data_IF_350089909493
#
_entry.id   IF_350089909493
#
_cell.length_a   1.000
_cell.length_b   1.000
_cell.length_c   1.000
_cell.angle_alpha   90.00
_cell.angle_beta   90.00
_cell.angle_gamma   90.00
#
_symmetry.space_group_name_H-M   'P 1'
#
loop_
_entity.id
_entity.type
_entity.pdbx_description
1 polymer ?
#
# COMPACT_ATOMS: atom_id res chain seq x y z
N UNK A 1 -9.06 -54.88 49.32
CA UNK A 1 -7.71 -53.99 49.40
C UNK A 1 -8.12 -52.66 50.25
N UNK A 2 -8.14 -51.98 51.56
CA UNK A 2 -7.92 -51.13 52.01
C UNK A 2 -8.51 -49.58 51.14
N UNK A 3 -9.61 -49.26 51.84
CA UNK A 3 -10.05 -47.88 52.45
C UNK A 3 -8.93 -46.78 53.07
N UNK A 4 -10.25 -45.81 52.98
CA UNK A 4 -9.55 -44.64 53.54
C UNK A 4 -9.93 -43.58 52.45
N UNK A 5 -11.28 -42.59 52.72
CA UNK A 5 -11.20 -41.35 53.77
C UNK A 5 -10.72 -40.13 53.38
N UNK A 6 -11.63 -38.93 52.70
CA UNK A 6 -11.73 -37.72 53.24
C UNK A 6 -10.81 -36.73 53.19
N UNK A 7 -10.57 -35.77 52.44
CA UNK A 7 -10.57 -34.52 53.63
C UNK A 7 -10.32 -33.27 52.44
N UNK A 8 -11.13 -32.16 52.26
CA UNK A 8 -11.39 -30.79 51.62
C UNK A 8 -9.80 -30.46 51.67
N UNK A 9 -9.74 -29.66 49.98
CA UNK A 9 -9.09 -28.28 50.48
C UNK A 9 -9.83 -27.11 49.00
N UNK A 10 -10.44 -26.08 49.50
CA UNK A 10 -10.42 -25.05 48.58
C UNK A 10 -9.44 -24.38 48.56
N UNK A 11 -9.29 -24.12 47.25
CA UNK A 11 -7.87 -23.40 46.98
C UNK A 11 -8.76 -21.89 46.08
N UNK A 12 -8.87 -20.92 46.28
CA UNK A 12 -9.06 -19.72 45.70
C UNK A 12 -7.49 -19.06 45.26
N UNK A 13 -7.63 -19.33 44.09
CA UNK A 13 -6.53 -18.28 43.49
C UNK A 13 -7.35 -17.61 42.43
N UNK A 14 -7.74 -16.29 43.00
CA UNK A 14 -8.03 -15.03 41.98
C UNK A 14 -6.40 -14.49 41.76
N UNK A 15 -6.07 -14.33 41.11
CA UNK A 15 -5.24 -13.77 39.82
C UNK A 15 -5.82 -12.48 38.57
N UNK A 16 -6.27 -11.69 39.22
CA UNK A 16 -6.27 -10.47 38.35
C UNK A 16 -5.07 -10.22 36.94
N UNK A 17 -5.46 -10.64 35.73
CA UNK A 17 -4.34 -10.25 34.98
C UNK A 17 -5.66 -9.42 34.17
N UNK A 18 -5.09 -8.43 33.92
CA UNK A 18 -5.79 -7.09 33.53
C UNK A 18 -5.62 -7.69 32.00
N UNK A 19 -6.87 -7.45 31.58
CA UNK A 19 -7.73 -6.95 30.37
C UNK A 19 -6.16 -6.39 29.27
N UNK A 20 -6.14 -7.32 28.23
CA UNK A 20 -5.45 -6.45 27.25
C UNK A 20 -5.86 -7.33 25.98
N UNK A 21 -7.35 -6.69 25.93
CA UNK A 21 -8.26 -7.37 24.46
C UNK A 21 -7.60 -7.19 23.37
N UNK A 22 -6.67 -7.95 22.95
CA UNK A 22 -6.28 -8.20 21.22
C UNK A 22 -7.79 -8.29 20.88
N UNK A 23 -8.37 -7.25 20.26
CA UNK A 23 -9.21 -7.34 19.39
C UNK A 23 -9.20 -8.15 18.03
N UNK A 24 -10.02 -9.34 17.57
CA UNK A 24 -9.96 -10.17 16.47
C UNK A 24 -10.04 -8.66 15.02
N UNK A 25 -8.76 -9.36 14.26
CA UNK A 25 -8.97 -8.29 12.79
C UNK A 25 -9.53 -8.86 12.19
N UNK A 26 -10.74 -9.23 12.28
CA UNK A 26 -11.80 -9.56 11.28
C UNK A 26 -13.15 -8.94 11.75
N UNK A 27 -13.22 -8.12 12.59
CA UNK A 27 -14.45 -6.97 13.09
C UNK A 27 -14.38 -5.57 12.37
N UNK A 28 -13.92 -5.78 10.92
CA UNK A 28 -14.23 -4.08 9.98
C UNK A 28 -15.29 -4.69 9.62
N UNK A 29 -16.60 -4.33 9.26
CA UNK A 29 -17.70 -4.49 8.86
C UNK A 29 -16.97 -4.21 6.97
N UNK A 30 -17.73 -4.82 6.06
CA UNK A 30 -17.50 -4.02 4.49
C UNK A 30 -18.55 -3.09 4.77
N UNK A 31 -18.42 -1.79 4.04
CA UNK A 31 -19.12 -0.77 4.00
C UNK A 31 -20.62 -1.39 3.66
N UNK A 32 -21.56 -0.96 4.16
CA UNK A 32 -22.95 -1.53 3.80
C UNK A 32 -23.70 -0.78 2.63
N UNK A 33 -23.90 -1.13 2.01
CA UNK A 33 -24.97 -0.88 0.48
C UNK A 33 -25.65 0.57 0.69
N UNK A 34 -25.53 1.09 1.46
CA UNK A 34 -26.41 2.51 2.08
C UNK A 34 -25.12 2.94 2.38
N UNK A 35 -24.59 4.18 0.87
CA UNK A 35 -24.07 5.48 2.28
C UNK A 35 -23.60 5.80 3.25
N UNK A 36 -22.73 4.84 3.51
CA UNK A 36 -21.56 5.70 4.87
C UNK A 36 -20.64 6.54 3.98
N UNK A 37 -20.79 7.99 4.04
CA UNK A 37 -20.13 9.16 4.00
C UNK A 37 -19.06 8.75 4.56
N UNK A 38 -17.66 8.37 3.65
CA UNK A 38 -16.40 8.52 3.41
C UNK A 38 -15.78 9.59 4.17
N UNK A 39 -15.33 9.87 5.42
CA UNK A 39 -15.29 10.86 6.13
C UNK A 39 -13.28 11.32 4.95
N UNK A 40 -12.92 12.51 5.13
CA UNK A 40 -11.95 12.80 5.12
C UNK A 40 -10.88 12.32 6.16
N UNK A 41 -11.44 12.37 7.12
CA UNK A 41 -10.62 11.44 8.15
C UNK A 41 -9.75 10.02 7.74
N UNK A 42 -10.73 9.15 7.60
CA UNK A 42 -10.70 7.73 6.72
C UNK A 42 -9.64 7.87 5.44
N UNK A 43 -9.54 8.65 4.90
CA UNK A 43 -8.54 8.88 3.75
C UNK A 43 -7.15 9.50 4.34
N UNK A 44 -7.42 10.15 5.27
CA UNK A 44 -5.91 10.64 5.90
C UNK A 44 -5.47 9.66 7.23
N UNK A 45 -6.03 9.11 7.67
CA UNK A 45 -5.45 7.88 8.67
C UNK A 45 -5.54 6.07 8.16
N UNK A 46 -6.36 5.79 7.35
CA UNK A 46 -6.52 4.45 7.14
C UNK A 46 -6.32 4.24 5.68
N UNK A 47 -6.47 5.39 4.68
CA UNK A 47 -6.19 4.80 3.47
C UNK A 47 -4.79 5.18 2.98
N UNK A 48 -4.02 6.87 2.74
CA UNK A 48 -2.63 7.45 2.46
C UNK A 48 -1.71 7.62 3.24
N UNK A 49 -2.16 7.19 5.00
CA UNK A 49 -0.99 7.82 5.63
C UNK A 49 -0.59 6.12 6.63
N UNK A 50 -1.98 5.20 6.18
CA UNK A 50 -1.58 4.00 6.97
C UNK A 50 -0.02 3.57 7.51
N UNK A 51 0.00 2.84 8.68
CA UNK A 51 1.73 2.59 9.02
C UNK A 51 2.74 3.58 9.08
N UNK A 52 3.44 3.31 9.39
CA UNK A 52 4.42 4.45 9.70
C UNK A 52 5.67 4.48 8.92
N UNK A 53 5.51 3.26 7.78
CA UNK A 53 6.53 3.13 6.59
C UNK A 53 6.13 3.87 5.14
N UNK A 54 6.53 3.26 4.28
CA UNK A 54 6.08 3.62 3.02
C UNK A 54 4.32 3.72 2.97
N UNK A 55 3.48 4.59 2.54
CA UNK A 55 2.13 3.74 2.45
C UNK A 55 1.89 3.60 0.81
N UNK A 56 1.95 2.65 -0.09
CA UNK A 56 1.60 2.31 -1.45
C UNK A 56 0.32 2.83 -1.95
N UNK A 57 -0.48 2.92 -1.31
CA UNK A 57 -1.77 3.91 -2.07
C UNK A 57 -1.78 5.30 -2.08
N UNK A 58 -0.78 6.06 -0.88
CA UNK A 58 0.21 7.18 -1.20
C UNK A 58 1.21 7.63 -2.17
N UNK A 59 1.85 6.31 -2.50
CA UNK A 59 2.39 6.37 -3.92
C UNK A 59 2.11 6.86 -5.02
N UNK A 60 0.81 6.45 -5.11
CA UNK A 60 -0.17 6.78 -6.52
C UNK A 60 -0.73 8.26 -6.41
N UNK A 61 0.33 8.92 -5.56
CA UNK A 61 0.14 10.69 -5.83
C UNK A 61 0.90 10.76 -6.19
N UNK A 62 2.57 10.04 -6.18
CA UNK A 62 3.94 10.45 -6.70
C UNK A 62 3.94 11.18 -8.12
N UNK A 63 2.86 11.21 -8.98
CA UNK A 63 2.96 11.67 -10.70
C UNK A 63 1.17 11.87 -10.64
N UNK A 64 1.50 13.05 -11.18
CA UNK A 64 0.13 13.32 -12.37
C UNK A 64 -0.07 12.39 -13.74
N UNK A 65 -1.21 11.85 -13.60
CA UNK A 65 -1.64 11.42 -14.71
C UNK A 65 -3.35 11.80 -15.21
N UNK A 66 -3.43 11.89 -16.67
CA UNK A 66 -4.92 11.82 -16.80
C UNK A 66 -5.73 10.50 -16.94
N UNK A 67 -5.35 9.45 -16.80
CA UNK A 67 -5.67 7.82 -16.98
C UNK A 67 -4.97 7.40 -16.24
N UNK A 68 -5.15 5.82 -15.91
CA UNK A 68 -4.42 5.09 -15.37
C UNK A 68 -3.37 4.56 -15.56
N UNK A 69 -3.19 4.91 -17.26
CA UNK A 69 -2.73 4.17 -18.18
C UNK A 69 -1.17 5.13 -18.23
N UNK A 70 -1.09 6.47 -17.67
CA UNK A 70 -0.36 7.21 -17.71
C UNK A 70 0.59 7.61 -16.60
N UNK A 71 0.12 6.74 -16.04
CA UNK A 71 0.97 6.71 -14.82
C UNK A 71 2.44 6.55 -14.24
N UNK A 72 3.30 7.36 -13.76
CA UNK A 72 4.62 7.15 -14.22
C UNK A 72 5.40 5.98 -12.87
N UNK A 73 5.27 4.73 -13.57
CA UNK A 73 5.90 3.89 -12.94
C UNK A 73 7.30 3.43 -12.13
N UNK A 74 7.80 4.01 -12.74
CA UNK A 74 9.56 4.99 -11.73
C UNK A 74 9.13 5.35 -10.47
N UNK A 75 8.00 6.31 -10.81
CA UNK A 75 7.58 7.25 -9.37
C UNK A 75 6.82 6.22 -8.67
N UNK A 76 5.65 5.59 -8.98
CA UNK A 76 5.01 4.67 -7.96
C UNK A 76 5.95 3.92 -7.29
N UNK A 77 6.73 3.02 -8.31
CA UNK A 77 7.75 2.05 -7.30
C UNK A 77 9.00 1.82 -7.19
N UNK A 78 9.37 3.19 -6.98
CA UNK A 78 10.57 3.92 -6.45
C UNK A 78 11.23 3.70 -4.91
N UNK A 79 9.73 2.69 -4.20
CA UNK A 79 10.33 2.14 -3.09
C UNK A 79 9.73 0.95 -2.89
N UNK A 80 9.73 0.15 -3.82
CA UNK A 80 9.65 -1.44 -4.33
C UNK A 80 8.36 -1.50 -3.47
N UNK A 81 7.49 -2.84 -4.36
CA UNK A 81 6.34 -2.98 -4.10
C UNK A 81 5.47 -3.72 -2.54
N UNK A 82 5.10 -3.09 -1.59
CA UNK A 82 4.40 -3.56 -0.24
C UNK A 82 5.44 -3.51 0.99
N UNK A 83 6.05 -3.44 1.85
CA UNK A 83 6.67 -3.69 2.72
C UNK A 83 7.70 -4.40 3.24
N UNK A 84 7.82 -5.45 2.21
CA UNK A 84 8.85 -6.70 2.36
C UNK A 84 9.42 -6.89 1.26
N UNK A 85 10.66 -6.34 1.43
CA UNK A 85 11.62 -6.39 0.30
C UNK A 85 12.07 -7.58 0.19
N UNK A 86 12.21 -8.31 -1.30
CA UNK A 86 12.47 -9.77 -1.44
C UNK A 86 14.02 -9.22 -1.40
N UNK A 87 15.02 -10.55 -1.06
CA UNK A 87 16.11 -10.56 -1.05
C UNK A 87 17.01 -10.75 -2.59
N UNK A 88 17.72 -9.94 -2.97
CA UNK A 88 18.41 -10.06 -4.48
C UNK A 88 19.82 -10.88 -3.93
N UNK A 89 19.39 -11.91 -4.42
CA UNK A 89 20.42 -13.10 -4.75
C UNK A 89 21.56 -12.67 -5.40
N UNK A 90 23.29 -13.57 -5.13
CA UNK A 90 24.07 -12.92 -5.50
C UNK A 90 24.17 -12.78 -7.41
N UNK A 91 23.66 -14.08 -7.58
CA UNK A 91 23.04 -14.24 -8.98
C UNK A 91 22.77 -13.25 -9.76
N UNK A 92 21.39 -12.92 -9.31
CA UNK A 92 20.96 -11.40 -9.49
C UNK A 92 21.74 -10.10 -9.39
N UNK A 93 22.58 -10.00 -8.59
CA UNK A 93 23.42 -8.78 -8.43
C UNK A 93 24.24 -9.24 -9.37
N UNK A 94 24.72 -10.32 -10.22
CA UNK A 94 25.33 -10.32 -10.80
C UNK A 94 25.28 -10.11 -12.39
N UNK A 95 24.03 -10.48 -12.02
CA UNK A 95 23.51 -10.15 -13.70
C UNK A 95 22.80 -8.66 -13.80
N UNK A 96 22.64 -7.86 -13.03
CA UNK A 96 22.90 -6.05 -12.56
C UNK A 96 23.76 -5.75 -12.86
N UNK A 97 25.02 -6.25 -12.85
CA UNK A 97 26.53 -6.20 -12.38
C UNK A 97 27.01 -4.95 -11.24
N UNK A 98 28.53 -4.57 -11.61
CA UNK A 98 28.91 -4.46 -10.52
C UNK A 98 28.47 -3.18 -9.47
N UNK A 99 27.69 -2.24 -9.87
CA UNK A 99 27.38 -1.64 -9.15
C UNK A 99 26.28 -2.05 -7.93
N UNK A 100 25.42 -2.62 -8.34
CA UNK A 100 24.23 -3.89 -7.50
C UNK A 100 24.90 -4.29 -6.05
N UNK A 101 26.29 -4.80 -5.58
CA UNK A 101 26.98 -4.35 -4.55
C UNK A 101 27.57 -3.93 -4.00
N UNK A 102 27.41 -2.14 -4.32
CA UNK A 102 27.63 -1.01 -3.52
C UNK A 102 26.01 -0.31 -3.19
N UNK A 103 24.97 -0.88 -3.92
CA UNK A 103 23.85 -0.20 -3.56
C UNK A 103 22.38 -1.03 -3.30
N UNK A 104 22.52 -2.23 -2.94
CA UNK A 104 21.54 -3.02 -2.48
C UNK A 104 20.40 -3.09 -3.08
N UNK A 105 20.01 -3.43 -4.67
CA UNK A 105 18.95 -2.80 -5.37
C UNK A 105 17.47 -3.31 -4.59
N UNK A 106 16.56 -2.88 -5.24
CA UNK A 106 15.25 -2.91 -4.92
C UNK A 106 15.09 -3.61 -5.77
N UNK A 107 14.41 -5.31 -5.70
CA UNK A 107 13.44 -6.01 -6.36
C UNK A 107 12.15 -5.63 -6.55
N UNK A 108 11.49 -6.02 -7.77
CA UNK A 108 9.85 -5.94 -7.80
C UNK A 108 9.44 -6.84 -8.52
N UNK A 109 8.75 -7.79 -8.26
CA UNK A 109 7.86 -8.87 -9.35
C UNK A 109 7.54 -8.72 -9.86
N UNK A 110 7.24 -8.57 -11.55
CA UNK A 110 6.40 -7.83 -12.38
C UNK A 110 4.99 -8.76 -11.94
N UNK A 111 4.38 -9.74 -10.88
CA UNK A 111 3.31 -10.08 -11.08
C UNK A 111 3.13 -9.44 -9.50
N UNK A 112 4.08 -8.69 -8.90
CA UNK A 112 3.95 -7.92 -8.05
C UNK A 112 2.65 -6.47 -8.08
N UNK A 113 3.73 -6.02 -9.13
CA UNK A 113 3.06 -4.64 -10.16
C UNK A 113 1.94 -5.20 -10.34
N UNK A 114 1.55 -6.11 -11.50
CA UNK A 114 0.67 -6.47 -12.05
C UNK A 114 -0.95 -6.26 -10.97
N UNK A 115 -0.46 -7.45 -9.98
CA UNK A 115 -1.38 -7.52 -8.68
C UNK A 115 -1.66 -6.23 -7.98
N UNK A 116 -0.79 -5.25 -7.55
CA UNK A 116 -0.97 -3.83 -7.35
C UNK A 116 -1.65 -2.62 -8.23
N UNK A 117 -1.43 -2.85 -9.68
CA UNK A 117 -1.93 -1.93 -10.29
C UNK A 117 -3.49 -2.85 -10.76
N UNK A 118 -3.39 -3.75 -11.20
CA UNK A 118 -5.01 -4.20 -10.93
C UNK A 118 -5.88 -3.67 -9.73
N UNK A 119 -5.27 -3.41 -8.42
CA UNK A 119 -5.99 -3.59 -7.41
C UNK A 119 -6.82 -2.60 -7.30
N UNK A 120 -5.42 -1.00 -7.56
CA UNK A 120 -5.74 0.22 -7.38
C UNK A 120 -5.82 0.84 -8.75
N UNK A 121 -5.53 0.50 -9.71
CA UNK A 121 -5.43 1.50 -10.96
C UNK A 121 -6.56 0.64 -12.01
N UNK A 122 -7.18 -1.15 -11.83
CA UNK A 122 -7.85 -1.77 -12.73
C UNK A 122 -7.23 -1.91 -13.76
N UNK A 123 -5.79 -1.98 -13.78
CA UNK A 123 -5.51 -2.09 -15.66
C UNK A 123 -4.27 -3.13 -15.13
N UNK A 124 -3.78 -4.26 -15.99
CA UNK A 124 -2.49 -4.68 -16.14
C UNK A 124 -0.81 -3.58 -16.48
N UNK A 125 0.15 -4.01 -16.09
CA UNK A 125 1.11 -3.79 -16.07
C UNK A 125 1.49 -2.91 -18.11
N UNK A 126 0.67 -4.55 -18.69
CA UNK A 126 0.75 -4.05 -19.93
C UNK A 126 -0.36 -3.11 -20.79
N UNK A 127 -1.09 -2.93 -20.10
CA UNK A 127 -2.32 -1.84 -20.66
C UNK A 127 -1.87 -0.24 -19.96
N UNK A 128 -0.86 -0.09 -19.62
CA UNK A 128 0.20 0.81 -19.28
C UNK A 128 0.81 1.69 -20.33
N UNK A 129 0.79 2.61 -20.23
CA UNK A 129 2.16 3.64 -21.14
C UNK A 129 3.77 3.36 -20.97
N UNK A 130 3.71 2.44 -20.02
CA UNK A 130 5.08 1.96 -19.51
C UNK A 130 5.87 3.04 -19.46
N UNK A 131 5.37 4.58 -19.10
CA UNK A 131 5.93 5.82 -18.64
C UNK A 131 7.28 5.53 -17.46
N UNK A 132 8.44 6.06 -17.70
CA UNK A 132 9.62 5.79 -16.91
C UNK A 132 9.97 3.98 -16.23
N UNK A 133 9.23 2.81 -16.88
CA UNK A 133 9.90 1.78 -16.66
C UNK A 133 11.17 1.50 -17.17
N UNK A 134 11.75 1.96 -17.98
CA UNK A 134 12.85 2.00 -18.49
C UNK A 134 14.13 2.43 -17.68
N UNK A 135 13.22 3.11 -16.30
CA UNK A 135 14.40 3.36 -15.46
C UNK A 135 14.95 2.22 -14.60
N UNK A 136 13.86 1.29 -14.55
CA UNK A 136 14.37 -0.19 -14.10
C UNK A 136 15.21 -0.70 -14.98
N UNK A 137 16.30 -1.97 -14.02
CA UNK A 137 16.89 -2.87 -14.89
C UNK A 137 15.63 -4.07 -14.94
N UNK A 138 15.33 -4.75 -16.26
CA UNK A 138 14.46 -5.93 -16.14
C UNK A 138 15.18 -7.13 -16.62
N UNK A 139 15.27 -8.11 -15.25
CA UNK A 139 16.03 -9.43 -16.61
C UNK A 139 14.85 -10.08 -16.17
N UNK A 140 14.72 -10.71 -17.45
CA UNK A 140 13.86 -11.48 -18.02
C UNK A 140 13.99 -13.12 -17.00
N UNK A 141 14.85 -13.74 -16.90
CA UNK A 141 15.12 -14.76 -16.41
C UNK A 141 14.38 -14.85 -15.13
N UNK A 142 14.41 -13.94 -13.87
CA UNK A 142 13.48 -13.83 -12.70
C UNK A 142 11.99 -13.04 -12.72
N UNK A 143 12.07 -12.31 -14.26
CA UNK A 143 11.01 -11.77 -14.64
C UNK A 143 10.07 -10.52 -13.58
N UNK A 144 11.52 -9.79 -13.40
CA UNK A 144 11.69 -8.84 -12.22
C UNK A 144 12.20 -7.49 -12.58
N UNK A 145 11.51 -6.55 -11.52
CA UNK A 145 12.26 -5.38 -11.93
C UNK A 145 13.31 -4.66 -11.15
N UNK A 146 14.55 -3.94 -11.51
CA UNK A 146 15.58 -3.85 -10.31
C UNK A 146 15.77 -2.56 -10.28
N UNK A 147 15.97 -2.14 -9.01
CA UNK A 147 16.01 0.00 -9.08
C UNK A 147 16.77 -0.36 -7.91
N UNK A 148 17.91 0.39 -8.93
CA UNK A 148 19.19 1.56 -7.85
C UNK A 148 18.77 2.61 -7.17
N UNK A 149 17.80 2.78 -6.57
CA UNK A 149 17.48 3.59 -5.69
C UNK A 149 18.50 4.39 -4.81
N UNK A 150 18.19 5.48 -4.36
CA UNK A 150 19.15 6.34 -3.56
C UNK A 150 17.62 6.33 -2.09
N UNK A 151 17.46 7.16 -1.36
CA UNK A 151 17.03 7.36 -0.31
C UNK A 151 15.69 7.86 -0.86
N UNK A 152 14.24 7.58 0.01
CA UNK A 152 13.04 7.24 -0.55
C UNK A 152 12.43 8.42 -1.16
N UNK A 153 11.34 8.47 -2.28
CA UNK A 153 11.15 9.46 -2.65
C UNK A 153 9.10 9.47 -1.67
N UNK A 154 9.20 8.88 -0.92
CA UNK A 154 7.72 9.24 -0.07
C UNK A 154 7.32 10.30 0.51
N UNK A 155 6.33 10.81 0.89
CA UNK A 155 5.89 11.97 1.53
C UNK A 155 4.91 11.72 1.95
N UNK A 156 4.54 11.99 3.12
CA UNK A 156 2.91 11.94 3.70
C UNK A 156 2.45 13.11 2.71
N UNK A 157 0.50 12.61 2.55
CA UNK A 157 -0.33 13.47 2.36
C UNK A 157 -1.14 14.14 3.33
N UNK A 158 -2.13 15.27 3.23
CA UNK A 158 -3.28 15.89 3.79
C UNK A 158 -4.42 15.51 3.10
N UNK A 159 -5.29 14.99 3.24
CA UNK A 159 -6.80 15.47 2.33
C UNK A 159 -7.27 16.66 2.81
N UNK A 160 -7.58 17.61 2.04
CA UNK A 160 -8.42 18.83 2.71
C UNK A 160 -9.32 19.07 1.96
N UNK A 161 -10.12 18.16 0.87
CA UNK A 161 -11.74 18.35 0.82
C UNK A 161 -12.06 17.06 0.42
N UNK A 162 -13.12 16.63 0.16
CA UNK A 162 -13.81 16.14 -0.80
C UNK A 162 -15.06 16.50 -1.35
N UNK A 163 -15.60 15.90 -2.65
CA UNK A 163 -16.35 16.32 -3.61
C UNK A 163 -16.45 14.72 -4.25
N UNK A 164 -18.22 14.60 -3.93
CA UNK A 164 -19.46 13.19 -4.99
C UNK A 164 -19.44 13.85 -5.83
N UNK A 165 -19.07 13.56 -7.48
CA UNK A 165 -19.60 13.39 -8.29
C UNK A 165 -20.29 12.48 -8.83
N UNK A 166 -21.46 13.31 -9.83
CA UNK A 166 -22.61 12.67 -10.28
C UNK A 166 -22.50 11.33 -10.99
N UNK A 167 -21.61 10.52 -11.73
CA UNK A 167 -21.07 9.90 -12.08
C UNK A 167 -20.51 8.28 -10.81
N UNK A 168 -20.29 8.81 -9.62
CA UNK A 168 -20.54 8.48 -8.71
C UNK A 168 -19.22 8.45 -7.91
N UNK A 169 -17.95 8.79 -8.96
CA UNK A 169 -16.45 9.04 -8.58
C UNK A 169 -16.79 10.07 -7.16
N UNK A 170 -15.32 9.91 -6.86
CA UNK A 170 -15.50 10.81 -5.43
C UNK A 170 -13.79 12.24 -6.23
N UNK A 171 -13.78 13.16 -5.92
CA UNK A 171 -12.77 14.13 -6.15
C UNK A 171 -12.02 14.41 -5.17
N UNK A 172 -10.76 14.25 -4.55
CA UNK A 172 -9.94 14.41 -2.98
C UNK A 172 -9.19 15.44 -3.28
N UNK A 173 -9.13 16.54 -2.87
CA UNK A 173 -7.71 17.41 -3.10
C UNK A 173 -6.94 17.18 -2.05
N UNK A 174 -5.62 17.29 -1.82
CA UNK A 174 -4.62 17.07 -1.39
C UNK A 174 -3.48 17.91 -1.17
N UNK A 175 -2.95 17.92 0.14
CA UNK A 175 -1.34 18.31 0.07
C UNK A 175 -0.74 17.47 0.41
N UNK A 176 0.50 17.51 -0.20
CA UNK A 176 1.90 16.89 0.26
C UNK A 176 2.89 17.71 1.16
N UNK A 177 3.72 17.13 1.87
CA UNK A 177 4.22 17.67 3.27
C UNK A 177 5.61 18.70 2.66
N UNK A 178 5.36 18.59 1.11
CA UNK A 178 6.14 19.54 0.35
C UNK A 178 5.55 20.43 -0.53
N UNK A 179 4.34 20.35 -0.02
CA UNK A 179 3.44 21.74 -0.85
C UNK A 179 2.62 21.62 -2.03
N UNK A 180 3.16 20.71 -2.27
CA UNK A 180 2.58 20.20 -3.65
C UNK A 180 1.11 19.98 -3.79
N UNK A 181 0.68 20.60 -4.15
CA UNK A 181 -0.78 20.29 -4.31
C UNK A 181 -1.53 19.86 -5.68
N UNK A 182 -2.80 18.14 -5.33
CA UNK A 182 -3.56 17.98 -6.29
C UNK A 182 -4.95 17.26 -6.35
N UNK A 183 -5.82 16.86 -6.91
CA UNK A 183 -6.64 16.85 -7.55
C UNK A 183 -7.12 14.92 -7.40
N UNK A 184 -7.33 13.88 -6.67
CA UNK A 184 -7.36 12.72 -7.02
C UNK A 184 -8.39 12.46 -7.04
N UNK A 185 -8.80 11.74 -8.26
CA UNK A 185 -10.43 11.02 -8.23
C UNK A 185 -10.22 9.78 -8.46
N UNK A 186 -11.07 8.92 -7.19
CA UNK A 186 -11.09 7.57 -7.00
C UNK A 186 -12.47 7.22 -7.46
N UNK A 187 -12.75 6.03 -7.80
CA UNK A 187 -14.42 5.08 -8.12
C UNK A 187 -14.08 3.97 -7.09
N UNK A 188 -15.27 4.05 -6.21
CA UNK A 188 -15.32 2.92 -6.06
C UNK A 188 -15.03 1.37 -5.89
N UNK A 189 -13.96 0.35 -5.22
CA UNK A 189 -14.01 -0.82 -6.02
C UNK A 189 -14.18 -1.95 -4.63
N UNK A 190 -14.95 -3.22 -4.65
CA UNK A 190 -14.93 -4.35 -4.26
C UNK A 190 -13.97 -3.97 -2.61
N UNK A 191 -14.36 -2.95 -1.69
CA UNK A 191 -13.98 -3.02 -0.29
C UNK A 191 -12.92 -2.37 -0.29
N UNK A 192 -12.13 -1.19 -1.63
CA UNK A 192 -11.35 -0.04 -1.55
C UNK A 192 -11.91 0.91 -2.55
N UNK A 193 -10.77 1.66 -2.74
CA UNK A 193 -10.75 2.88 -4.25
C UNK A 193 -9.85 2.35 -5.11
N UNK A 194 -10.42 2.79 -6.32
CA UNK A 194 -9.34 2.63 -7.74
C UNK A 194 -9.46 3.69 -7.74
N UNK A 195 -8.11 4.52 -8.02
CA UNK A 195 -7.82 5.68 -8.90
C UNK A 195 -7.73 5.90 -10.19
N UNK A 196 -9.01 6.68 -10.60
CA UNK A 196 -8.70 7.34 -11.85
C UNK A 196 -8.18 8.22 -12.76
N UNK A 197 -7.65 9.21 -11.69
CA UNK A 197 -6.57 10.23 -12.44
C UNK A 197 -5.91 11.03 -11.25
N UNK A 198 -4.90 11.41 -11.08
CA UNK A 198 -4.42 12.57 -10.86
C UNK A 198 -4.11 13.56 -10.65
N UNK A 199 -4.23 14.90 -10.68
CA UNK A 199 -4.25 15.91 -11.20
C UNK A 199 -3.73 17.20 -10.72
N UNK A 200 -2.34 17.99 -11.01
CA UNK A 200 -2.04 19.10 -10.41
C UNK A 200 -3.48 20.11 -10.05
N UNK A 201 -3.34 20.66 -8.44
CA UNK A 201 -4.40 21.63 -8.10
C UNK A 201 -4.62 23.01 -8.24
#
# INVERSE_FOLDING_TARGET
MKRAKIFLLLFTLCCELTACGTKPADDVPPPDDETSAVDIEWFNTEFFNVGSGVCMTNMLLSSYYDTAADIDLYELFYNGPTGIQEEVTEAEQTAIGPVAFEHYPIKTQRTEMDAFLQEYLGVALDETNKKNLDQFIYLEEYDAYYLLHGDTNFQRCTVTSLKQNEDGTIALTYEQESGEKGIVTLKGSKGSYQFVSNKEA
#
